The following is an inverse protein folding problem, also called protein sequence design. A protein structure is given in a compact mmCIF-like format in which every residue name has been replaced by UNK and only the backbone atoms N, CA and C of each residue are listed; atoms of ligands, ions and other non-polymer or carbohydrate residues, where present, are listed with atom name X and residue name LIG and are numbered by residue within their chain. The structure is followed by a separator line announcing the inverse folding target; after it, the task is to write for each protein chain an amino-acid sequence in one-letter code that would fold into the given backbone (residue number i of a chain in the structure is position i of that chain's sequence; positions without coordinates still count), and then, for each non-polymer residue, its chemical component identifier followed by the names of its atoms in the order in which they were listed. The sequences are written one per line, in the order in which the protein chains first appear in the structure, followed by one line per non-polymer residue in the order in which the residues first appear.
data_IF_237715270263
#
_entry.id   IF_237715270263
#
_cell.length_a   1.000
_cell.length_b   1.000
_cell.length_c   1.000
_cell.angle_alpha   90.00
_cell.angle_beta   90.00
_cell.angle_gamma   90.00
#
_symmetry.space_group_name_H-M   'P 1'
#
loop_
_entity.id
_entity.type
_entity.pdbx_description
1 polymer ?
#
# COMPACT_ATOMS: atom_id res chain seq x y z
N UNK A 1 -2.63 1.84 -21.89
CA UNK A 1 -3.28 1.04 -21.07
C UNK A 1 -3.39 2.30 -19.84
N UNK A 2 -4.15 2.31 -19.19
CA UNK A 2 -4.61 3.25 -17.84
C UNK A 2 -5.33 2.81 -17.33
N UNK A 3 -5.31 2.51 -16.01
CA UNK A 3 -6.26 1.72 -14.91
C UNK A 3 -7.48 2.88 -14.50
N UNK A 4 -8.32 2.47 -14.82
CA UNK A 4 -9.27 3.88 -13.95
C UNK A 4 -9.63 3.18 -12.35
N UNK A 5 -9.88 4.38 -11.60
CA UNK A 5 -10.78 4.12 -10.42
C UNK A 5 -11.56 3.43 -10.57
N UNK A 6 -12.00 2.72 -9.47
CA UNK A 6 -12.71 1.70 -8.96
C UNK A 6 -13.73 1.89 -8.13
N UNK A 7 -13.04 3.15 -7.20
CA UNK A 7 -14.10 3.49 -5.80
C UNK A 7 -13.53 5.01 -5.68
N UNK A 8 -13.56 5.79 -6.61
CA UNK A 8 -13.54 7.05 -6.66
C UNK A 8 -15.95 7.53 -6.39
N UNK A 9 -15.71 8.09 -5.30
CA UNK A 9 -17.26 8.39 -5.10
C UNK A 9 -18.04 7.09 -4.17
N UNK A 10 -16.78 5.92 -3.73
CA UNK A 10 -17.75 5.02 -3.24
C UNK A 10 -16.31 5.48 -1.65
N UNK A 11 -15.25 5.01 -1.59
CA UNK A 11 -14.07 5.11 -0.89
C UNK A 11 -13.50 6.35 -0.60
N UNK A 12 -13.60 7.47 -1.21
CA UNK A 12 -13.13 8.66 -1.25
C UNK A 12 -13.74 9.98 -2.83
N UNK A 13 -13.88 10.93 -2.08
CA UNK A 13 -14.64 11.70 -2.75
C UNK A 13 -13.67 12.04 -4.40
N UNK A 14 -15.25 11.69 -5.70
CA UNK A 14 -14.74 11.45 -7.04
C UNK A 14 -14.43 12.82 -7.45
N UNK A 15 -14.86 13.75 -6.83
CA UNK A 15 -14.61 15.59 -6.68
C UNK A 15 -13.33 15.60 -6.18
N UNK A 16 -12.15 16.24 -7.40
CA UNK A 16 -10.67 17.01 -6.99
C UNK A 16 -11.05 17.36 -5.86
N UNK A 17 -11.60 18.80 -6.14
CA UNK A 17 -11.36 19.97 -4.71
C UNK A 17 -12.03 19.10 -3.12
N UNK A 18 -13.11 18.60 -3.17
CA UNK A 18 -13.46 18.45 -1.96
C UNK A 18 -12.67 16.63 -1.68
N UNK A 19 -11.91 16.39 -2.40
CA UNK A 19 -10.39 14.93 -2.28
C UNK A 19 -9.35 15.76 -1.98
N UNK A 20 -9.14 16.55 -2.25
CA UNK A 20 -7.84 17.40 -2.10
C UNK A 20 -8.19 18.01 -0.77
N UNK A 21 -9.39 18.63 -0.64
CA UNK A 21 -9.63 19.43 0.89
C UNK A 21 -9.47 18.27 1.91
N UNK A 22 -10.07 17.42 2.03
CA UNK A 22 -10.06 16.33 2.97
C UNK A 22 -9.10 15.35 3.29
N UNK A 23 -8.09 15.50 2.24
CA UNK A 23 -7.04 14.61 2.38
C UNK A 23 -5.84 16.14 2.89
N UNK A 24 -5.89 17.12 2.52
CA UNK A 24 -4.96 18.22 3.17
C UNK A 24 -5.82 18.32 5.40
N UNK A 25 -7.11 18.00 5.07
CA UNK A 25 -7.52 18.17 6.32
C UNK A 25 -7.06 17.04 7.61
N UNK A 26 -6.71 15.97 6.95
CA UNK A 26 -6.24 14.65 7.85
C UNK A 26 -4.37 14.89 7.87
N UNK A 27 -4.10 15.29 6.59
CA UNK A 27 -2.51 15.59 6.49
C UNK A 27 -2.21 16.58 7.79
N UNK A 28 -3.20 17.84 7.67
CA UNK A 28 -2.99 18.97 8.47
C UNK A 28 -2.64 18.15 10.10
N UNK A 29 -3.75 17.37 10.63
CA UNK A 29 -3.71 17.05 11.84
C UNK A 29 -2.52 16.08 12.25
N UNK A 30 -2.12 15.82 11.48
CA UNK A 30 -0.80 14.55 11.53
C UNK A 30 0.29 15.19 11.59
N UNK A 31 0.83 14.45 12.71
CA UNK A 31 2.19 15.01 13.12
C UNK A 31 3.70 14.72 12.14
N UNK A 32 4.14 15.18 11.50
CA UNK A 32 5.52 15.12 10.80
C UNK A 32 6.70 14.34 11.68
N UNK A 33 6.96 13.47 10.88
CA UNK A 33 8.65 13.06 10.98
C UNK A 33 9.96 13.69 10.88
N UNK A 34 10.54 13.98 11.66
CA UNK A 34 11.78 14.38 11.27
C UNK A 34 13.03 13.64 10.06
N UNK A 35 12.86 12.30 10.24
CA UNK A 35 13.43 11.34 9.06
C UNK A 35 12.34 10.34 8.85
N UNK A 36 12.08 10.49 7.33
CA UNK A 36 10.91 9.89 6.62
C UNK A 36 11.25 8.46 6.45
N UNK A 37 10.38 7.49 6.76
CA UNK A 37 10.32 6.35 7.25
C UNK A 37 10.82 5.58 5.41
N UNK A 38 11.24 4.46 5.87
CA UNK A 38 11.58 3.88 4.09
C UNK A 38 10.55 2.66 3.99
N UNK A 39 9.68 2.19 4.53
CA UNK A 39 8.31 1.83 4.55
C UNK A 39 7.60 2.56 5.51
N UNK A 40 6.17 1.99 4.64
CA UNK A 40 4.85 2.52 5.47
C UNK A 40 3.33 1.38 5.24
N UNK A 41 3.06 0.97 6.57
CA UNK A 41 2.04 0.12 6.58
C UNK A 41 0.87 1.27 6.49
N UNK A 42 -0.04 1.56 5.72
CA UNK A 42 -1.09 1.62 5.70
C UNK A 42 -2.42 1.24 5.76
N UNK A 43 -3.43 1.80 6.40
CA UNK A 43 -5.15 0.66 5.90
C UNK A 43 -5.71 1.33 4.61
N UNK A 44 -6.93 0.51 4.12
CA UNK A 44 -7.31 0.96 2.96
C UNK A 44 -8.69 0.37 2.73
N UNK A 45 -9.48 1.09 4.32
CA UNK A 45 -10.77 1.33 3.90
C UNK A 45 -11.53 2.82 3.93
N UNK A 46 -12.75 2.49 3.49
CA UNK A 46 -12.97 4.22 2.92
C UNK A 46 -12.82 4.91 3.95
N UNK A 47 -12.21 6.19 2.97
CA UNK A 47 -11.48 7.79 3.79
C UNK A 47 -12.03 8.08 5.01
N UNK A 48 -13.16 7.81 5.15
CA UNK A 48 -14.00 8.52 6.33
C UNK A 48 -13.88 7.39 7.52
N UNK A 49 -13.54 6.45 7.44
CA UNK A 49 -13.31 5.46 8.26
C UNK A 49 -11.51 5.23 8.83
N UNK A 50 -10.56 5.29 7.52
CA UNK A 50 -9.63 5.09 7.51
C UNK A 50 -8.80 6.67 7.60
N UNK A 51 -9.20 6.81 7.03
CA UNK A 51 -8.16 8.81 6.33
C UNK A 51 -7.16 9.27 7.36
N UNK A 52 -8.22 9.76 8.92
CA UNK A 52 -7.45 10.45 9.19
C UNK A 52 -6.06 9.45 10.00
N UNK A 53 -5.93 7.97 9.78
CA UNK A 53 -5.50 6.90 10.37
C UNK A 53 -4.36 6.65 8.99
N UNK A 54 -4.81 6.97 7.51
CA UNK A 54 -3.56 6.77 7.36
C UNK A 54 -2.85 8.00 6.96
N UNK A 55 -3.29 9.14 7.10
CA UNK A 55 -2.47 10.46 6.91
C UNK A 55 -1.55 10.58 8.15
N UNK A 56 -1.75 9.55 9.44
CA UNK A 56 -0.58 9.92 10.06
C UNK A 56 0.81 9.37 9.33
N UNK A 57 0.06 8.30 9.00
CA UNK A 57 1.74 7.77 8.15
C UNK A 57 1.96 8.26 7.18
N UNK A 58 1.30 8.84 6.02
CA UNK A 58 1.72 9.68 4.80
C UNK A 58 2.13 10.92 4.97
N UNK A 59 1.59 11.63 6.75
CA UNK A 59 2.48 12.77 6.36
C UNK A 59 3.90 12.59 7.44
N UNK A 60 4.70 11.97 7.59
CA UNK A 60 5.93 11.44 7.36
C UNK A 60 6.83 11.15 6.05
N UNK A 61 6.42 11.30 5.57
CA UNK A 61 6.74 11.35 4.43
C UNK A 61 6.99 12.33 3.31
N UNK A 62 6.42 13.96 3.77
CA UNK A 62 6.54 15.15 3.51
C UNK A 62 7.93 15.91 3.38
N UNK A 63 8.89 15.43 4.07
CA UNK A 63 9.96 16.20 4.30
C UNK A 63 11.16 15.21 3.12
N UNK A 64 10.80 14.16 2.71
CA UNK A 64 10.87 13.77 1.26
C UNK A 64 10.35 13.46 0.35
N UNK A 65 9.53 14.37 -0.18
CA UNK A 65 8.69 14.97 -1.39
C UNK A 65 9.19 14.86 -2.47
N UNK A 66 10.74 15.27 -2.52
CA UNK A 66 11.18 15.34 -3.89
C UNK A 66 12.24 13.90 -3.63
N UNK A 67 12.98 13.51 -2.65
CA UNK A 67 13.60 12.90 -3.04
C UNK A 67 12.88 10.98 -3.47
N UNK A 68 11.90 10.73 -3.15
CA UNK A 68 10.96 10.03 -3.26
C UNK A 68 10.16 10.33 -4.87
N UNK A 69 11.00 9.24 -5.40
CA UNK A 69 10.30 9.55 -7.15
C UNK A 69 9.58 8.13 -7.68
N UNK A 70 10.15 6.62 -6.48
CA UNK A 70 9.41 5.57 -6.74
C UNK A 70 8.71 4.81 -5.47
N UNK A 71 7.53 4.38 -5.93
CA UNK A 71 6.78 4.08 -4.42
C UNK A 71 6.50 2.50 -4.99
N UNK A 72 6.41 1.15 -4.22
CA UNK A 72 6.37 -0.09 -4.46
C UNK A 72 5.44 0.46 -3.21
N UNK A 73 3.76 -0.54 -4.52
CA UNK A 73 2.68 -0.73 -3.60
C UNK A 73 2.47 -2.41 -3.62
N UNK A 74 1.96 -2.80 -2.38
CA UNK A 74 1.65 -4.27 -2.12
C UNK A 74 0.62 -4.22 -1.56
N UNK A 75 -0.57 -4.52 -1.88
CA UNK A 75 -1.80 -5.01 -0.85
C UNK A 75 -2.74 -6.06 -1.40
N UNK A 76 -3.56 -6.66 -0.64
CA UNK A 76 -3.85 -8.07 -0.94
C UNK A 76 -4.87 -7.78 -2.26
N UNK A 77 -5.40 -9.28 -2.34
CA UNK A 77 -6.27 -8.93 -3.66
C UNK A 77 -8.01 -9.77 -2.70
N UNK A 78 -8.47 -8.71 -2.93
CA UNK A 78 -10.03 -8.78 -2.66
C UNK A 78 -11.12 -9.52 -3.55
N UNK A 79 -10.48 -9.62 -4.63
CA UNK A 79 -11.72 -9.72 -6.00
C UNK A 79 -11.38 -10.78 -6.61
N UNK A 80 -10.10 -11.52 -6.89
CA UNK A 80 -9.33 -12.49 -7.52
C UNK A 80 -8.38 -13.63 -6.24
N UNK A 81 -8.78 -14.42 -6.61
CA UNK A 81 -7.80 -15.86 -6.15
C UNK A 81 -6.71 -15.90 -7.49
N UNK A 82 -5.77 -16.04 -6.69
CA UNK A 82 -4.14 -16.85 -7.55
C UNK A 82 -3.07 -17.08 -6.35
N UNK A 83 -2.29 -17.81 -7.34
CA UNK A 83 -1.02 -17.60 -6.66
C UNK A 83 0.17 -16.95 -6.46
N UNK A 84 0.82 -16.53 -5.68
CA UNK A 84 1.63 -15.79 -5.78
C UNK A 84 1.37 -14.32 -5.86
N UNK A 85 2.25 -13.25 -6.98
CA UNK A 85 1.98 -12.05 -7.31
C UNK A 85 1.62 -11.47 -8.21
N UNK A 86 0.63 -10.61 -8.46
CA UNK A 86 0.15 -9.93 -9.38
C UNK A 86 0.64 -8.50 -9.86
N UNK A 87 1.14 -8.32 -11.18
CA UNK A 87 1.42 -6.80 -11.59
C UNK A 87 0.59 -6.79 -12.52
N UNK A 88 0.03 -5.47 -13.03
CA UNK A 88 -0.92 -4.82 -14.51
C UNK A 88 0.23 -4.49 -15.51
N UNK A 89 -0.06 -4.35 -16.49
CA UNK A 89 0.25 -3.92 -17.78
C UNK A 89 0.18 -2.14 -17.79
N UNK A 90 -0.77 -1.89 -17.33
CA UNK A 90 -1.46 -0.48 -17.22
C UNK A 90 0.11 0.35 -17.16
N UNK A 91 0.33 1.23 -17.63
CA UNK A 91 0.87 2.82 -17.79
C UNK A 91 0.94 3.76 -16.98
N UNK A 92 -0.74 3.84 -16.62
CA UNK A 92 -0.69 4.66 -15.72
C UNK A 92 -2.18 4.18 -14.66
N UNK A 93 -2.09 4.58 -13.54
CA UNK A 93 -3.52 4.58 -12.58
C UNK A 93 -3.93 6.10 -12.54
N UNK A 94 -5.45 5.99 -12.37
CA UNK A 94 -5.45 7.49 -12.49
C UNK A 94 -6.58 7.54 -11.00
N UNK A 95 -6.69 8.75 -10.78
CA UNK A 95 -7.41 8.96 -9.30
C UNK A 95 -7.87 10.58 -9.77
N UNK A 96 -9.32 11.09 -9.00
CA UNK A 96 -9.70 12.38 -9.32
C UNK A 96 -8.53 13.52 -9.58
N UNK A 97 -7.51 13.04 -8.50
CA UNK A 97 -6.24 14.27 -8.47
C UNK A 97 -5.10 14.04 -9.96
N UNK A 98 -5.23 13.44 -10.63
CA UNK A 98 -4.48 13.22 -12.16
C UNK A 98 -4.30 11.25 -12.12
N UNK A 99 -2.87 11.58 -13.44
CA UNK A 99 -2.29 10.20 -13.75
C UNK A 99 -0.58 9.90 -13.12
N UNK A 100 -1.34 8.67 -12.76
CA UNK A 100 0.24 8.47 -11.73
C UNK A 100 0.76 6.95 -12.80
N UNK A 101 2.40 7.38 -13.41
CA UNK A 101 2.89 6.42 -14.08
C UNK A 101 3.23 5.47 -13.41
N UNK A 102 3.41 3.94 -14.17
CA UNK A 102 3.50 2.50 -13.31
C UNK A 102 5.11 2.97 -13.92
N UNK A 103 6.15 2.47 -12.96
CA UNK A 103 7.72 2.27 -13.62
C UNK A 103 7.50 0.94 -14.06
N UNK A 104 7.43 0.68 -15.29
CA UNK A 104 7.37 -0.63 -16.70
C UNK A 104 9.17 -1.24 -15.98
N UNK A 105 9.99 -0.46 -15.97
CA UNK A 105 11.59 -1.40 -15.77
C UNK A 105 11.24 -2.06 -14.33
N UNK A 106 10.97 -1.63 -13.47
CA UNK A 106 10.35 -2.59 -12.06
C UNK A 106 9.90 -3.22 -12.19
N UNK A 107 8.73 -3.67 -13.14
CA UNK A 107 7.47 -4.21 -13.24
C UNK A 107 8.34 -5.31 -13.85
N UNK A 108 9.13 -5.20 -15.25
CA UNK A 108 9.62 -5.95 -16.21
C UNK A 108 10.89 -6.47 -15.61
N UNK A 109 11.38 -6.33 -14.33
CA UNK A 109 12.44 -7.12 -13.45
C UNK A 109 11.83 -7.72 -12.71
N UNK A 110 10.60 -7.55 -12.16
CA UNK A 110 9.88 -8.37 -10.76
C UNK A 110 9.29 -9.54 -11.74
N UNK A 111 8.86 -9.19 -13.09
CA UNK A 111 8.12 -10.51 -14.09
C UNK A 111 9.12 -11.43 -14.30
N UNK A 112 10.29 -11.73 -13.87
CA UNK A 112 11.38 -12.75 -14.12
C UNK A 112 11.39 -13.32 -12.75
N UNK A 113 10.78 -13.06 -11.73
CA UNK A 113 10.40 -14.12 -10.66
C UNK A 113 8.92 -15.04 -11.15
N UNK A 114 9.36 -16.52 -10.97
CA UNK A 114 8.48 -17.44 -11.14
C UNK A 114 7.09 -17.49 -10.67
N UNK A 115 7.34 -16.76 -9.47
CA UNK A 115 5.72 -16.39 -8.93
C UNK A 115 4.88 -15.23 -9.07
N UNK A 116 5.98 -14.40 -10.18
CA UNK A 116 5.14 -13.02 -10.10
C UNK A 116 4.40 -12.87 -11.29
N UNK A 117 3.22 -12.69 -11.84
CA UNK A 117 2.17 -12.67 -13.30
C UNK A 117 1.72 -11.72 -13.23
N UNK A 118 1.18 -11.37 -14.97
CA UNK A 118 0.63 -10.31 -15.25
C UNK A 118 -1.07 -10.52 -14.66
N UNK A 119 -1.98 -10.53 -14.02
CA UNK A 119 -2.98 -10.75 -13.79
C UNK A 119 -3.85 -9.34 -13.74
N UNK A 120 -4.56 -8.89 -14.91
CA UNK A 120 -5.23 -7.71 -14.82
C UNK A 120 -6.58 -8.05 -13.89
N UNK A 121 -7.16 -9.01 -13.73
CA UNK A 121 -8.68 -8.98 -13.07
C UNK A 121 -8.17 -8.68 -11.51
N UNK A 122 -6.76 -8.85 -10.90
CA UNK A 122 -6.48 -9.30 -9.88
C UNK A 122 -6.28 -7.20 -9.43
N UNK A 123 -5.92 -6.46 -10.59
CA UNK A 123 -5.88 -4.91 -10.19
C UNK A 123 -7.19 -4.02 -10.42
N UNK A 124 -7.91 -4.68 -11.34
CA UNK A 124 -9.50 -3.83 -12.09
C UNK A 124 -10.31 -3.16 -11.23
N UNK A 125 -10.70 -4.10 -10.28
CA UNK A 125 -11.77 -3.59 -9.07
C UNK A 125 -11.00 -3.55 -7.91
N UNK A 126 -9.55 -3.77 -8.03
CA UNK A 126 -8.62 -3.55 -6.24
C UNK A 126 -8.86 -2.05 -5.80
N UNK A 127 -9.03 -2.09 -4.48
CA UNK A 127 -8.76 -1.18 -3.58
C UNK A 127 -7.65 -0.83 -3.27
N UNK A 128 -7.67 -1.93 -3.08
CA UNK A 128 -6.33 -1.82 -1.97
C UNK A 128 -5.02 -1.34 -2.12
N UNK A 129 -4.92 -1.30 -3.00
CA UNK A 129 -3.75 -0.45 -3.71
C UNK A 129 -4.09 1.08 -4.09
N UNK A 130 -5.25 1.46 -4.73
CA UNK A 130 -5.59 2.52 -5.00
C UNK A 130 -6.08 3.74 -4.07
N UNK A 131 -6.81 3.42 -2.82
CA UNK A 131 -7.03 4.28 -2.08
C UNK A 131 -5.68 4.49 -1.27
N UNK A 132 -4.74 4.29 -1.71
CA UNK A 132 -3.34 5.02 -1.08
C UNK A 132 -2.75 6.01 -2.31
N UNK A 133 -3.91 6.45 -3.47
CA UNK A 133 -2.76 6.83 -4.64
C UNK A 133 -2.86 8.46 -4.25
N UNK A 134 -4.24 8.46 -3.41
CA UNK A 134 -4.91 9.88 -3.34
C UNK A 134 -3.79 10.60 -2.08
N UNK A 135 -3.50 10.16 -1.02
CA UNK A 135 -2.28 10.02 -0.21
C UNK A 135 -1.25 10.39 -1.00
N UNK A 136 -0.58 9.52 -1.17
CA UNK A 136 0.68 9.82 -1.91
C UNK A 136 0.77 11.34 -3.30
N UNK A 137 -0.01 11.02 -3.89
CA UNK A 137 -0.45 12.63 -4.69
C UNK A 137 -0.38 13.31 -3.57
N UNK A 138 -0.87 14.15 -2.58
CA UNK A 138 -0.96 15.02 -1.83
C UNK A 138 0.49 15.58 -1.13
N UNK A 139 1.36 14.13 -0.88
CA UNK A 139 2.61 14.48 0.09
C UNK A 139 4.04 14.02 -0.76
N UNK A 140 4.35 14.17 -2.22
CA UNK A 140 4.81 13.95 -2.70
C UNK A 140 4.55 14.50 -4.26
N UNK A 141 6.14 14.83 -4.52
CA UNK A 141 5.83 15.36 -6.00
C UNK A 141 6.07 14.63 -7.39
N UNK A 142 6.51 14.35 -8.23
CA UNK A 142 6.57 14.11 -9.49
C UNK A 142 7.12 12.36 -8.76
N UNK A 143 6.28 11.27 -8.74
CA UNK A 143 6.61 9.91 -8.15
C UNK A 143 6.11 8.99 -9.77
N UNK A 144 6.99 7.44 -9.89
CA UNK A 144 5.93 6.51 -10.77
C UNK A 144 5.43 5.01 -9.43
N UNK A 145 4.26 4.62 -9.60
CA UNK A 145 4.25 3.33 -8.95
C UNK A 145 4.30 2.05 -9.12
N UNK A 146 4.74 0.96 -8.75
CA UNK A 146 4.89 -0.54 -8.99
C UNK A 146 3.67 -0.92 -8.12
N UNK A 147 2.46 -0.96 -8.77
CA UNK A 147 1.50 -1.68 -8.04
C UNK A 147 1.64 -3.30 -8.34
N UNK A 148 1.54 -3.72 -7.01
CA UNK A 148 1.90 -5.58 -6.54
C UNK A 148 0.89 -6.16 -6.31
N UNK A 149 -0.29 -6.56 -6.17
CA UNK A 149 -1.69 -7.44 -5.41
C UNK A 149 -0.85 -8.91 -5.14
N UNK A 150 -1.08 -9.27 -3.73
CA UNK A 150 -0.79 -10.27 -3.39
C UNK A 150 -1.91 -11.13 -3.59
N UNK A 151 -1.61 -12.40 -3.84
CA UNK A 151 -2.52 -13.80 -3.91
C UNK A 151 -2.16 -14.35 -2.80
N UNK A 152 -2.01 -15.43 -2.89
CA UNK A 152 -1.63 -16.54 -2.24
C UNK A 152 0.15 -17.05 -2.41
N UNK A 153 0.94 -15.80 -1.92
CA UNK A 153 2.26 -15.71 -1.84
C UNK A 153 2.80 -16.29 -0.20
N UNK A 154 4.13 -16.65 -0.03
CA UNK A 154 4.84 -17.16 0.90
C UNK A 154 5.09 -15.31 1.35
N UNK A 155 5.67 -15.03 2.74
CA UNK A 155 6.73 -13.98 3.30
C UNK A 155 8.16 -13.69 2.21
N UNK A 156 8.57 -15.04 1.97
CA UNK A 156 9.86 -15.45 1.00
C UNK A 156 9.91 -14.49 -0.39
N UNK A 157 8.46 -14.88 -0.63
CA UNK A 157 8.52 -14.16 -2.24
C UNK A 157 8.18 -12.94 -2.08
N UNK A 158 7.31 -12.27 -1.57
CA UNK A 158 7.37 -10.85 -1.04
C UNK A 158 8.47 -10.40 -0.79
N UNK A 159 9.17 -10.87 0.25
CA UNK A 159 11.19 -10.66 0.67
C UNK A 159 11.90 -10.72 -0.35
N UNK A 160 11.49 -11.50 -1.60
CA UNK A 160 12.44 -11.60 -2.49
C UNK A 160 11.97 -10.16 -3.33
N UNK A 161 10.64 -9.82 -3.82
CA UNK A 161 10.43 -8.90 -4.96
C UNK A 161 11.03 -7.47 -4.19
N UNK A 162 10.44 -7.27 -2.93
CA UNK A 162 11.20 -5.92 -1.97
C UNK A 162 12.67 -5.89 -2.13
N UNK A 163 13.19 -6.88 -1.59
CA UNK A 163 14.58 -6.50 -1.96
C UNK A 163 15.72 -6.08 -3.42
N UNK A 164 14.76 -6.86 -4.08
CA UNK A 164 14.88 -6.60 -5.46
C UNK A 164 14.57 -5.09 -5.77
N UNK A 165 13.36 -4.71 -5.22
CA UNK A 165 12.82 -3.48 -5.51
C UNK A 165 13.17 -2.13 -4.52
N UNK A 166 14.40 -3.06 -3.36
CA UNK A 166 14.49 -1.92 -2.19
C UNK A 166 15.20 -0.66 -2.33
N UNK A 167 15.67 -0.82 -3.19
CA UNK A 167 16.43 1.21 -3.92
C UNK A 167 17.17 1.60 -2.66
N UNK A 168 17.36 3.05 -3.01
CA UNK A 168 18.18 4.37 -1.69
C UNK A 168 16.50 4.97 -1.31
N UNK A 169 17.38 6.18 -0.90
CA UNK A 169 15.73 7.01 -0.45
C UNK A 169 15.08 7.96 -1.55
N UNK A 170 15.23 7.17 -2.77
CA UNK A 170 14.35 7.79 -3.67
C UNK A 170 13.21 6.34 -3.93
N UNK A 171 13.27 5.56 -3.33
CA UNK A 171 12.41 4.14 -3.48
C UNK A 171 11.46 4.66 -1.94
N UNK A 172 10.12 4.46 -2.19
CA UNK A 172 9.54 3.80 -0.29
C UNK A 172 8.38 2.91 -0.95
N UNK A 173 8.23 2.09 0.29
CA UNK A 173 7.31 0.99 0.54
C UNK A 173 6.12 1.19 1.04
N UNK A 174 5.14 0.86 0.42
CA UNK A 174 3.87 1.11 0.92
C UNK A 174 3.49 -0.26 1.15
N UNK A 175 2.79 -0.80 2.35
CA UNK A 175 2.11 -2.03 2.17
C UNK A 175 0.39 -1.54 3.15
N UNK A 176 0.19 -1.98 2.00
CA UNK A 176 -1.82 -1.56 1.93
C UNK A 176 -2.24 -2.50 2.99
N UNK A 177 -2.37 -2.60 4.43
CA UNK A 177 -3.15 -3.39 5.30
C UNK A 177 -4.75 -2.62 6.05
N UNK A 178 -5.26 -3.32 6.51
CA UNK A 178 -6.11 -3.17 7.50
C UNK A 178 -6.01 -4.08 8.78
N UNK A 179 -6.06 -3.85 9.69
CA UNK A 179 -5.61 -5.02 10.86
C UNK A 179 -6.71 -5.92 11.16
N UNK A 180 -7.84 -6.57 12.23
CA UNK A 180 -8.69 -7.30 12.01
C UNK A 180 -10.34 -7.30 11.56
N UNK A 181 -10.93 -7.60 11.01
CA UNK A 181 -12.37 -7.27 10.76
C UNK A 181 -13.40 -8.33 11.11
N UNK A 182 -14.51 -7.80 11.44
CA UNK A 182 -15.69 -8.45 11.94
C UNK A 182 -15.82 -9.23 13.39
N UNK A 183 -15.07 -8.39 14.69
CA UNK A 183 -15.15 -8.58 15.64
C UNK A 183 -15.77 -7.39 16.33
N UNK A 184 -16.27 -7.74 17.60
CA UNK A 184 -16.78 -6.97 18.67
C UNK A 184 -15.83 -5.78 18.86
N UNK A 185 -16.03 -4.51 19.43
CA UNK A 185 -14.66 -3.94 19.65
C UNK A 185 -13.81 -4.14 20.82
N UNK A 186 -14.09 -5.30 21.90
CA UNK A 186 -13.01 -5.39 22.55
C UNK A 186 -11.94 -6.46 21.92
N UNK A 187 -12.44 -7.16 21.21
CA UNK A 187 -11.87 -8.27 21.03
C UNK A 187 -11.08 -7.74 19.50
N UNK A 188 -11.27 -6.93 18.68
CA UNK A 188 -10.33 -5.97 17.79
C UNK A 188 -9.20 -5.36 18.02
N UNK A 189 -9.73 -4.49 19.66
CA UNK A 189 -8.85 -4.33 20.28
C UNK A 189 -7.41 -4.74 20.70
N UNK A 190 -7.97 -5.79 21.67
CA UNK A 190 -7.09 -7.64 21.75
C UNK A 190 -6.01 -7.95 20.42
N UNK A 191 -6.75 -7.95 19.71
CA UNK A 191 -6.16 -8.18 18.34
C UNK A 191 -5.48 -7.49 17.80
N UNK A 192 -5.84 -6.10 17.18
CA UNK A 192 -5.17 -5.57 16.60
C UNK A 192 -3.75 -5.05 17.32
N UNK A 193 -4.10 -5.11 18.98
CA UNK A 193 -2.52 -5.22 19.89
C UNK A 193 -1.87 -5.82 19.44
N UNK A 194 -2.41 -7.11 19.77
CA UNK A 194 -0.75 -8.28 19.63
C UNK A 194 -0.58 -8.35 18.04
N UNK A 195 -1.25 -7.79 16.96
CA UNK A 195 -0.34 -7.67 16.14
C UNK A 195 0.44 -6.76 15.32
N UNK A 196 -0.08 -5.71 16.23
CA UNK A 196 0.70 -4.49 16.10
C UNK A 196 2.17 -4.53 16.73
N UNK A 197 2.00 -4.99 17.85
CA UNK A 197 3.21 -6.18 18.63
C UNK A 197 4.12 -6.32 17.97
N UNK A 198 3.14 -8.02 17.36
CA UNK A 198 4.25 -8.27 16.32
C UNK A 198 5.02 -7.91 15.05
N UNK A 199 4.19 -6.51 14.58
CA UNK A 199 5.04 -5.78 13.17
C UNK A 199 5.77 -5.51 14.18
N UNK A 200 5.99 -4.65 15.24
CA UNK A 200 7.03 -3.64 15.74
C UNK A 200 8.37 -4.53 16.54
N UNK A 201 8.26 -6.05 16.45
CA UNK A 201 9.34 -7.03 17.11
C UNK A 201 9.66 -7.91 15.33
N UNK A 202 9.45 -7.58 14.56
CA UNK A 202 9.76 -7.84 12.90
C UNK A 202 9.42 -9.53 13.34
N UNK A 203 8.09 -10.03 14.24
CA UNK A 203 7.87 -11.35 14.34
C UNK A 203 6.64 -11.88 13.44
N UNK A 204 7.05 -11.97 11.90
CA UNK A 204 5.83 -12.12 11.03
C UNK A 204 5.18 -13.39 10.86
N UNK A 205 5.84 -14.58 11.61
CA UNK A 205 5.60 -15.80 11.92
C UNK A 205 4.26 -15.80 12.94
N UNK A 206 4.04 -14.91 14.04
CA UNK A 206 3.45 -14.73 14.36
C UNK A 206 1.80 -13.97 13.87
N UNK A 207 1.86 -13.69 12.70
CA UNK A 207 1.36 -13.24 12.15
C UNK A 207 -0.19 -14.15 12.09
N UNK A 208 -1.51 -13.93 11.84
CA UNK A 208 -2.42 -15.38 11.41
C UNK A 208 -3.05 -14.54 10.66
N UNK A 209 -3.87 -15.48 9.73
CA UNK A 209 -4.97 -15.13 8.86
C UNK A 209 -6.20 -13.93 9.11
N UNK A 210 -6.11 -14.11 10.11
CA UNK A 210 -7.60 -13.19 11.30
C UNK A 210 -6.70 -11.43 11.63
N UNK A 211 -4.93 -12.03 11.47
CA UNK A 211 -4.08 -10.74 11.71
C UNK A 211 -4.18 -9.12 11.31
N UNK A 212 -4.40 -9.41 9.48
CA UNK A 212 -4.67 -8.12 9.10
C UNK A 212 -4.89 -8.50 7.17
N UNK A 213 -5.64 -7.96 6.73
CA UNK A 213 -5.85 -8.49 5.27
C UNK A 213 -4.88 -8.36 4.34
N UNK A 214 -4.08 -7.52 4.60
CA UNK A 214 -2.51 -7.34 4.01
C UNK A 214 -1.43 -8.06 4.41
N UNK A 215 -1.95 -8.88 5.27
CA UNK A 215 -0.76 -10.23 5.85
C UNK A 215 0.53 -10.36 5.18
N UNK A 216 -0.12 -10.79 3.93
CA UNK A 216 0.36 -11.61 3.01
C UNK A 216 2.08 -10.42 2.49
N UNK A 217 1.67 -8.60 2.36
CA UNK A 217 2.29 -7.89 2.28
C UNK A 217 3.29 -7.79 3.86
N UNK A 218 2.82 -7.84 4.98
CA UNK A 218 3.48 -6.72 5.89
C UNK A 218 4.44 -8.21 6.64
N UNK A 219 4.04 -9.52 6.35
CA UNK A 219 5.06 -10.57 6.46
C UNK A 219 5.95 -10.85 6.00
N UNK A 220 6.06 -10.14 4.37
CA UNK A 220 7.24 -10.15 3.38
C UNK A 220 8.45 -8.83 4.26
N UNK A 221 7.65 -7.68 4.31
CA UNK A 221 7.93 -6.61 4.81
C UNK A 221 9.03 -6.62 6.44
N UNK A 222 8.60 -7.53 6.98
CA UNK A 222 8.72 -7.91 8.51
C UNK A 222 9.94 -8.78 8.15
N UNK A 223 10.09 -9.89 7.28
CA UNK A 223 11.21 -10.80 6.90
C UNK A 223 11.86 -10.28 6.07
N UNK A 224 12.29 -9.38 5.44
CA UNK A 224 13.49 -8.34 4.68
C UNK A 224 14.23 -7.49 5.79
N UNK A 225 12.96 -7.35 6.73
CA UNK A 225 13.57 -6.12 7.49
C UNK A 225 14.70 -6.33 8.75
N UNK A 226 13.93 -7.87 9.14
CA UNK A 226 14.92 -8.53 9.56
C UNK A 226 16.19 -9.41 9.49
N UNK A 227 16.14 -9.85 8.07
CA UNK A 227 17.87 -10.35 7.86
C UNK A 227 18.60 -9.12 7.53
#
# INVERSE_FOLDING_TARGET
MTRQPAVAGTFYPANPEQLHRQLQQYLSNAEASTTPPKAIIAPHAGYIYSGPIAATAYARLKPAHQTITRVVLIGPSHHAAFRGLAVSRAKTFTTPLGQIPVDQQSIQAVLKLPFVEIIEQAHAYEHSLEVQLPFLQEVLDDFNIVPIVAGDATPEQVSEVLEMLWGGPETLIVISSDLSHYHDYATATRLDKATSAAIERLQYEELGYESACGKTGVSGLLKLARD
#
